data_IF_406369472571
#
_entry.id   IF_406369472571
#
_cell.length_a   1.000
_cell.length_b   1.000
_cell.length_c   1.000
_cell.angle_alpha   90.00
_cell.angle_beta   90.00
_cell.angle_gamma   90.00
#
_symmetry.space_group_name_H-M   'P 1'
#
loop_
_entity.id
_entity.type
_entity.pdbx_description
1 polymer ?
#
# COMPACT_ATOMS: atom_id res chain seq x y z
N UNK A 1 -4.75 7.23 2.57
CA UNK A 1 -4.34 5.95 1.66
C UNK A 1 -5.21 5.03 2.07
N UNK A 2 -5.84 4.20 1.87
CA UNK A 2 -6.95 3.12 1.82
C UNK A 2 -6.54 1.79 2.82
N UNK A 3 -5.42 1.67 2.89
CA UNK A 3 -4.73 0.54 3.66
C UNK A 3 -4.43 1.12 5.16
N UNK A 4 -3.97 2.20 5.19
CA UNK A 4 -3.77 3.27 6.54
C UNK A 4 -4.94 3.65 7.04
N UNK A 5 -5.96 3.99 6.24
CA UNK A 5 -7.24 4.51 6.56
C UNK A 5 -8.17 3.25 7.38
N UNK A 6 -7.89 2.09 7.02
CA UNK A 6 -8.51 1.14 7.70
C UNK A 6 -9.84 0.38 7.09
N UNK A 7 -9.79 0.93 5.91
CA UNK A 7 -11.22 0.62 4.80
C UNK A 7 -10.89 -0.95 4.43
N UNK A 8 -9.97 -1.53 4.62
CA UNK A 8 -10.34 -3.12 4.59
C UNK A 8 -10.17 -4.12 5.75
N UNK A 9 -11.48 -4.38 6.79
CA UNK A 9 -11.90 -5.30 7.14
C UNK A 9 -11.33 -6.69 7.32
N UNK A 10 -11.33 -6.54 6.13
CA UNK A 10 -10.74 -8.63 6.04
C UNK A 10 -9.45 -8.25 4.68
N UNK A 11 -9.03 -9.69 4.87
CA UNK A 11 -8.10 -10.03 3.75
C UNK A 11 -8.47 -10.02 2.53
N UNK A 12 -9.82 -10.42 2.44
CA UNK A 12 -10.58 -10.65 1.46
C UNK A 12 -11.52 -9.56 0.53
N UNK A 13 -11.48 -8.76 1.56
CA UNK A 13 -11.81 -7.58 1.25
C UNK A 13 -10.85 -6.57 0.13
N UNK A 14 -9.38 -6.73 1.03
CA UNK A 14 -8.07 -6.35 0.00
C UNK A 14 -7.53 -6.99 -1.08
N UNK A 15 -7.97 -8.47 -1.16
CA UNK A 15 -7.65 -8.97 -2.47
C UNK A 15 -8.79 -8.82 -3.45
N UNK A 16 -10.15 -8.70 -3.39
CA UNK A 16 -10.82 -8.51 -4.01
C UNK A 16 -10.51 -7.05 -4.88
N UNK A 17 -10.19 -6.15 -4.55
CA UNK A 17 -9.55 -4.90 -4.89
C UNK A 17 -8.37 -5.34 -5.79
N UNK A 18 -7.36 -6.19 -5.42
CA UNK A 18 -6.11 -6.12 -5.83
C UNK A 18 -6.49 -6.82 -7.09
N UNK A 19 -7.21 -7.88 -7.27
CA UNK A 19 -8.07 -8.60 -8.35
C UNK A 19 -8.54 -7.91 -9.52
N UNK A 20 -8.50 -6.53 -8.79
CA UNK A 20 -9.05 -5.71 -10.15
C UNK A 20 -8.29 -5.02 -11.12
N UNK A 21 -7.05 -5.37 -10.66
CA UNK A 21 -5.81 -4.36 -11.52
C UNK A 21 -5.35 -5.37 -12.89
N UNK A 22 -5.87 -6.92 -12.68
CA UNK A 22 -5.33 -7.84 -14.27
C UNK A 22 -6.76 -7.13 -15.13
N UNK A 23 -8.03 -7.04 -14.46
CA UNK A 23 -9.11 -6.55 -15.12
C UNK A 23 -9.16 -4.93 -16.01
N UNK A 24 -8.46 -4.09 -15.21
CA UNK A 24 -8.43 -2.51 -15.64
C UNK A 24 -7.07 -2.72 -16.45
N UNK A 25 -5.97 -3.65 -16.36
CA UNK A 25 -4.99 -3.56 -17.56
C UNK A 25 -5.68 -3.84 -19.11
N UNK A 26 -6.28 -4.95 -19.02
CA UNK A 26 -7.34 -5.32 -20.22
C UNK A 26 -8.20 -4.07 -20.31
N UNK A 27 -8.67 -3.50 -19.76
CA UNK A 27 -9.67 -2.26 -20.35
C UNK A 27 -9.17 -1.52 -21.02
N UNK A 28 -8.07 -0.78 -20.46
CA UNK A 28 -7.49 0.19 -20.74
C UNK A 28 -6.13 0.38 -21.62
N UNK A 29 -5.75 -1.04 -21.94
CA UNK A 29 -4.57 -1.36 -22.55
C UNK A 29 -4.76 -2.47 -23.93
N UNK A 30 -4.35 -2.18 -25.11
CA UNK A 30 -4.18 -3.31 -25.96
C UNK A 30 -3.99 -4.28 -26.13
N UNK A 31 -4.49 -5.43 -26.21
CA UNK A 31 -3.38 -6.90 -26.11
C UNK A 31 -2.33 -7.11 -27.24
N UNK A 32 -3.02 -6.73 -28.10
CA UNK A 32 -1.53 -6.61 -29.57
C UNK A 32 -0.83 -5.54 -29.83
N UNK A 33 -0.69 -4.83 -28.04
CA UNK A 33 0.21 -3.64 -28.26
C UNK A 33 1.64 -4.85 -27.88
N UNK A 34 2.80 -4.38 -27.88
CA UNK A 34 3.61 -5.08 -26.97
C UNK A 34 3.98 -4.07 -25.87
N UNK A 35 3.03 -3.02 -25.77
CA UNK A 35 3.61 -2.64 -24.12
C UNK A 35 2.61 -2.79 -23.63
N UNK A 36 0.88 -2.60 -24.24
CA UNK A 36 -0.02 -3.46 -24.01
C UNK A 36 0.35 -4.68 -22.76
N UNK A 37 0.85 -5.62 -23.88
CA UNK A 37 1.09 -7.05 -23.05
C UNK A 37 1.68 -6.64 -21.89
N UNK A 38 3.35 -6.20 -21.98
CA UNK A 38 3.73 -6.09 -20.83
C UNK A 38 2.91 -5.31 -19.63
N UNK A 39 2.30 -4.76 -19.54
CA UNK A 39 0.99 -4.16 -18.60
C UNK A 39 0.37 -4.85 -18.06
N UNK A 40 -0.17 -6.03 -18.80
CA UNK A 40 -1.45 -7.24 -18.38
C UNK A 40 -0.53 -8.15 -17.91
N UNK A 41 1.04 -7.87 -18.24
CA UNK A 41 1.50 -9.22 -17.67
C UNK A 41 2.08 -8.70 -16.28
N UNK A 42 2.52 -7.72 -16.27
CA UNK A 42 3.14 -7.28 -15.00
C UNK A 42 1.99 -6.80 -13.86
N UNK A 43 0.78 -7.10 -14.14
CA UNK A 43 -0.19 -7.04 -13.31
C UNK A 43 -0.59 -8.10 -12.69
N UNK A 44 -0.65 -9.13 -14.05
CA UNK A 44 -0.45 -10.61 -13.46
C UNK A 44 0.70 -10.86 -12.50
N UNK A 45 1.76 -10.74 -12.71
CA UNK A 45 2.21 -10.56 -11.93
C UNK A 45 2.79 -10.13 -9.98
N UNK A 46 2.05 -9.01 -10.09
CA UNK A 46 1.97 -8.15 -9.06
C UNK A 46 0.61 -8.93 -8.08
N UNK A 47 -0.02 -9.22 -8.48
CA UNK A 47 -1.59 -10.32 -8.11
C UNK A 47 -0.83 -11.05 -7.48
N UNK A 48 -0.20 -12.36 -8.49
CA UNK A 48 0.87 -13.23 -7.92
C UNK A 48 1.65 -13.10 -6.38
N UNK A 49 2.38 -11.78 -6.68
CA UNK A 49 3.40 -11.66 -4.98
C UNK A 49 2.69 -11.13 -4.22
N UNK A 50 1.27 -10.42 -4.43
CA UNK A 50 0.14 -10.19 -3.28
C UNK A 50 -0.11 -11.68 -2.78
N UNK A 51 -0.61 -12.86 -3.43
CA UNK A 51 -1.09 -14.07 -2.81
C UNK A 51 0.32 -14.78 -2.29
N UNK A 52 1.81 -14.89 -2.69
CA UNK A 52 2.47 -15.39 -2.36
C UNK A 52 2.57 -14.68 -1.00
N UNK A 53 2.32 -13.02 -0.41
CA UNK A 53 2.63 -12.47 0.70
C UNK A 53 1.58 -12.54 1.39
N UNK A 54 0.53 -12.53 1.15
CA UNK A 54 -0.63 -13.06 1.83
C UNK A 54 -0.39 -14.91 2.68
N UNK A 55 0.17 -15.58 1.49
CA UNK A 55 0.30 -16.91 1.58
C UNK A 55 1.10 -17.37 3.07
N UNK A 56 2.10 -16.11 3.33
CA UNK A 56 2.82 -16.32 4.59
C UNK A 56 2.08 -15.57 5.83
N UNK A 57 1.54 -15.24 5.98
CA UNK A 57 0.56 -14.87 7.08
C UNK A 57 -0.02 -15.66 8.12
N UNK A 58 -0.05 -15.84 8.77
CA UNK A 58 -0.08 -16.40 10.40
C UNK A 58 -2.01 -17.06 10.20
N UNK A 59 -2.34 -17.54 9.88
CA UNK A 59 -4.14 -18.47 9.36
C UNK A 59 -4.35 -18.26 10.84
N UNK A 60 -3.89 -18.46 12.31
CA UNK A 60 -4.34 -18.17 13.29
C UNK A 60 -5.04 -16.72 13.67
N UNK A 61 -4.05 -15.51 13.31
CA UNK A 61 -4.16 -13.94 13.26
C UNK A 61 -5.23 -13.69 11.95
N UNK A 62 -5.11 -14.30 10.98
CA UNK A 62 -6.24 -14.19 9.62
C UNK A 62 -7.65 -14.26 10.58
N UNK A 63 -7.81 -15.50 10.97
CA UNK A 63 -8.83 -15.92 11.53
C UNK A 63 -9.47 -15.00 12.71
N UNK A 64 -8.78 -14.88 13.75
CA UNK A 64 -9.35 -13.78 14.74
C UNK A 64 -9.76 -12.56 14.48
N UNK A 65 -8.58 -11.75 13.34
CA UNK A 65 -9.17 -10.32 13.12
C UNK A 65 -10.67 -10.61 11.68
N UNK A 66 -11.09 -11.97 11.23
CA UNK A 66 -12.38 -11.53 11.25
C UNK A 66 -13.33 -11.82 12.27
N UNK A 67 -13.06 -12.66 13.10
CA UNK A 67 -13.70 -12.61 14.15
C UNK A 67 -14.35 -11.53 14.82
N UNK A 68 -13.54 -10.46 15.33
CA UNK A 68 -13.18 -8.86 15.34
C UNK A 68 -13.95 -8.23 14.36
N UNK A 69 -13.72 -8.30 13.11
CA UNK A 69 -14.43 -8.09 12.29
C UNK A 69 -16.16 -8.01 12.44
N UNK A 70 -16.19 -9.28 12.21
CA UNK A 70 -18.20 -10.21 12.59
C UNK A 70 -18.26 -9.36 13.36
N UNK A 71 -17.62 -9.45 15.01
CA UNK A 71 -18.20 -9.15 16.42
C UNK A 71 -18.65 -7.70 16.07
N UNK A 72 -17.69 -6.65 15.41
CA UNK A 72 -17.95 -5.01 15.32
C UNK A 72 -19.31 -4.97 14.19
N UNK A 73 -19.58 -5.52 13.14
CA UNK A 73 -20.56 -5.79 12.95
C UNK A 73 -21.71 -6.16 13.69
N UNK A 74 -21.88 -7.23 14.14
CA UNK A 74 -22.76 -7.51 14.87
C UNK A 74 -22.95 -6.42 16.26
N UNK A 75 -21.99 -5.78 16.63
CA UNK A 75 -22.07 -5.34 18.00
C UNK A 75 -21.07 -4.10 17.12
N UNK A 76 -22.26 -2.39 16.77
CA UNK A 76 -21.87 -1.38 16.47
C UNK A 76 -21.50 -0.38 17.25
N UNK A 77 -22.22 -0.50 18.44
CA UNK A 77 -21.89 0.41 19.78
C UNK A 77 -20.14 0.18 20.12
N UNK A 78 -19.71 -1.52 19.69
CA UNK A 78 -18.48 -2.07 20.40
C UNK A 78 -17.55 -1.29 19.49
N UNK A 79 -17.80 -0.81 18.58
CA UNK A 79 -16.61 -0.44 17.51
C UNK A 79 -15.78 0.58 18.14
N UNK A 80 -14.73 0.36 17.93
CA UNK A 80 -13.66 2.20 18.97
C UNK A 80 -14.38 3.14 18.22
N UNK A 81 -14.55 4.45 18.79
CA UNK A 81 -14.83 5.30 17.79
C UNK A 81 -13.58 6.22 17.72
N UNK A 82 -13.70 6.72 16.20
CA UNK A 82 -12.73 7.28 15.41
C UNK A 82 -12.35 8.08 16.20
N UNK A 83 -10.88 7.80 16.28
CA UNK A 83 -10.27 8.62 16.76
C UNK A 83 -9.97 9.90 16.32
N UNK A 84 -10.50 11.15 16.59
CA UNK A 84 -10.61 12.06 16.25
C UNK A 84 -8.95 12.40 15.59
N UNK A 85 -7.90 12.13 16.38
CA UNK A 85 -6.59 12.83 16.47
C UNK A 85 -5.31 11.69 14.69
N UNK A 86 -6.36 11.19 14.16
CA UNK A 86 -5.38 11.13 12.92
C UNK A 86 -4.90 11.75 12.10
N UNK A 87 -3.73 12.18 12.96
CA UNK A 87 -2.89 13.52 12.22
C UNK A 87 -2.63 13.22 11.03
N UNK A 88 -2.88 14.18 9.84
CA UNK A 88 -1.79 13.30 8.54
C UNK A 88 -0.51 13.68 9.31
N UNK A 89 0.26 12.31 8.93
CA UNK A 89 1.71 12.38 9.22
C UNK A 89 2.37 13.52 8.36
N UNK A 90 2.61 14.26 8.49
CA UNK A 90 3.51 15.61 7.88
C UNK A 90 5.02 14.82 7.53
N UNK A 91 4.97 15.02 6.55
CA UNK A 91 6.04 14.66 5.64
C UNK A 91 7.64 15.40 6.22
N UNK A 92 8.70 14.48 6.27
CA UNK A 92 9.43 14.94 6.59
C UNK A 92 10.39 15.52 6.03
N UNK A 93 10.29 17.05 5.80
CA UNK A 93 10.88 18.16 5.13
C UNK A 93 12.58 17.71 4.49
N UNK A 94 12.57 17.79 3.30
CA UNK A 94 13.77 17.55 2.77
C UNK A 94 15.01 17.90 3.60
N UNK A 95 16.43 17.05 4.21
CA UNK A 95 17.60 17.50 4.41
C UNK A 95 18.15 17.93 3.61
N UNK A 96 18.65 19.45 3.87
CA UNK A 96 19.29 20.46 3.00
C UNK A 96 20.63 19.69 3.64
N UNK A 97 20.87 18.64 2.52
CA UNK A 97 22.62 18.52 2.27
C UNK A 97 23.43 19.51 2.38
N UNK A 98 23.65 20.91 2.81
CA UNK A 98 24.96 21.72 2.72
C UNK A 98 25.84 21.22 3.31
N UNK A 99 26.74 22.14 3.01
CA UNK A 99 28.63 21.86 3.26
C UNK A 99 29.33 21.07 1.99
N UNK A 100 30.52 21.10 1.13
CA UNK A 100 31.48 22.14 1.57
C UNK A 100 31.76 23.02 0.39
N UNK A 101 32.27 23.92 0.35
CA UNK A 101 32.87 24.44 -0.76
C UNK A 101 34.27 24.36 -0.11
N UNK A 102 35.30 23.95 -0.43
CA UNK A 102 36.80 24.04 0.00
C UNK A 102 37.24 25.35 -0.76
N UNK A 103 37.76 26.49 -0.13
CA UNK A 103 38.14 27.63 -0.11
C UNK A 103 39.65 27.25 0.36
N UNK A 104 40.45 27.08 -0.37
CA UNK A 104 42.23 27.39 -0.23
C UNK A 104 42.61 28.57 -0.80
N UNK A 105 43.01 29.69 -0.04
CA UNK A 105 43.22 31.38 -0.06
C UNK A 105 44.76 31.30 0.37
N UNK A 106 45.72 31.72 -0.36
CA UNK A 106 46.57 32.49 -0.37
C UNK A 106 47.81 32.16 0.48
N UNK A 107 49.14 32.35 -0.21
CA UNK A 107 49.79 33.64 -0.11
C UNK A 107 50.88 34.00 -1.05
N UNK A 108 50.85 35.03 -1.67
CA UNK A 108 51.79 35.38 -2.45
C UNK A 108 53.31 35.64 -1.59
N UNK A 109 54.40 35.66 -2.32
CA UNK A 109 55.15 37.00 -1.96
C UNK A 109 56.51 36.17 -2.37
#
# INVERSE_FOLDING_TARGET
>A
WRVDDGHYTSLKAFLADINLFPTAARQYHDAEDPDGQRIISRSHTLVDMVHVAVGQLDPALVSFCEAVTARRRAHPHLAPKANPHSTPSSEPAPATRGSLRLRGDKAGS
#
